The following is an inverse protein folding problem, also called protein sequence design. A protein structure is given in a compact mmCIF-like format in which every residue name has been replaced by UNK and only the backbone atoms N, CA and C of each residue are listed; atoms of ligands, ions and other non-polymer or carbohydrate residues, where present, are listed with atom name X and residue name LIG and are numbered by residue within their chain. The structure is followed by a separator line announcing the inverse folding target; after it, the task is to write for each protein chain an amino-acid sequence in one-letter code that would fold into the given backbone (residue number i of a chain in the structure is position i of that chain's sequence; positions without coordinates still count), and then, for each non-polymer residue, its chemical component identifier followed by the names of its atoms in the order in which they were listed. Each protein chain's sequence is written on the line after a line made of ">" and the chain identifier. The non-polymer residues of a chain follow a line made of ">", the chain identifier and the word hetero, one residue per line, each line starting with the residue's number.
data_IF_721640264163
#
_entry.id   IF_721640264163
#
_cell.length_a   1.000
_cell.length_b   1.000
_cell.length_c   1.000
_cell.angle_alpha   90.00
_cell.angle_beta   90.00
_cell.angle_gamma   90.00
#
_symmetry.space_group_name_H-M   'P 1'
#
loop_
_entity.id
_entity.type
_entity.pdbx_description
1 polymer ?
#
# COMPACT_ATOMS: atom_id res chain seq x y z
N UNK A 1 -33.83 8.67 -0.52
CA UNK A 1 -32.82 8.62 -0.38
C UNK A 1 -32.46 7.05 -0.83
N UNK A 2 -31.12 7.22 -1.62
CA UNK A 2 -31.09 5.24 -1.51
C UNK A 2 -30.42 4.40 -0.30
N UNK A 3 -31.27 3.23 -0.30
CA UNK A 3 -30.82 2.41 0.90
C UNK A 3 -29.46 2.03 1.31
N UNK A 4 -28.92 2.00 0.28
CA UNK A 4 -27.22 1.16 -0.23
C UNK A 4 -26.36 2.57 0.13
N UNK A 5 -25.46 2.56 0.46
CA UNK A 5 -24.54 3.62 0.90
C UNK A 5 -23.27 2.46 0.17
N UNK A 6 -21.88 3.48 -0.20
CA UNK A 6 -20.65 2.60 -0.84
C UNK A 6 -19.99 3.85 0.02
N UNK A 7 -18.87 2.62 0.40
CA UNK A 7 -17.59 3.36 1.29
C UNK A 7 -16.22 2.42 0.46
N UNK A 8 -15.64 3.37 1.03
CA UNK A 8 -13.87 3.21 0.79
C UNK A 8 -13.30 2.81 1.74
N UNK A 9 -12.31 1.71 2.32
CA UNK A 9 -11.70 1.80 3.62
C UNK A 9 -10.63 1.32 3.18
N UNK A 10 -9.31 1.58 4.10
CA UNK A 10 -7.75 1.31 4.14
C UNK A 10 -7.90 0.88 4.92
N UNK A 11 -7.03 -0.54 5.23
CA UNK A 11 -6.94 -1.30 5.85
C UNK A 11 -5.54 -1.82 6.49
N UNK A 12 -5.13 -1.57 7.71
CA UNK A 12 -3.57 -1.85 8.05
C UNK A 12 -3.31 -3.22 8.27
N UNK A 13 -2.91 -4.30 7.09
CA UNK A 13 -2.55 -5.38 7.07
C UNK A 13 -0.77 -6.05 7.87
N UNK A 14 -0.31 -4.66 8.40
CA UNK A 14 1.27 -5.28 9.17
C UNK A 14 0.74 -6.30 10.23
N UNK A 15 1.77 -6.87 10.29
CA UNK A 15 1.81 -8.06 11.46
C UNK A 15 0.50 -9.01 11.14
N UNK A 16 0.01 -9.41 10.24
CA UNK A 16 -1.05 -10.51 10.05
C UNK A 16 -0.29 -11.29 9.47
N UNK A 17 -0.77 -12.60 10.12
CA UNK A 17 0.02 -13.96 10.18
C UNK A 17 -0.64 -14.98 9.37
N UNK A 18 -1.96 -14.87 9.62
CA UNK A 18 -2.90 -15.96 9.02
C UNK A 18 -3.69 -15.64 8.34
N UNK A 19 -4.85 -16.33 7.32
CA UNK A 19 -5.92 -16.04 6.52
C UNK A 19 -7.20 -15.57 7.39
N UNK A 20 -6.94 -16.25 8.48
CA UNK A 20 -8.11 -15.97 9.90
C UNK A 20 -8.06 -14.54 10.43
N UNK A 21 -6.65 -14.25 10.91
CA UNK A 21 -6.11 -12.98 11.39
C UNK A 21 -6.59 -11.86 10.70
N UNK A 22 -6.28 -12.10 9.01
CA UNK A 22 -6.82 -10.91 8.26
C UNK A 22 -7.86 -11.05 8.43
N UNK A 23 -9.00 -11.68 8.28
CA UNK A 23 -10.44 -11.95 7.74
C UNK A 23 -10.51 -11.13 8.92
N UNK A 24 -10.31 -11.45 10.35
CA UNK A 24 -11.00 -11.02 12.08
C UNK A 24 -10.65 -9.85 12.10
N UNK A 25 -9.26 -9.00 11.40
CA UNK A 25 -8.97 -7.37 11.52
C UNK A 25 -9.77 -7.12 10.68
N UNK A 26 -10.30 -7.58 9.02
CA UNK A 26 -10.97 -7.30 7.88
C UNK A 26 -12.60 -6.62 8.90
N UNK A 27 -13.06 -7.69 9.64
CA UNK A 27 -14.65 -7.55 10.30
C UNK A 27 -14.30 -6.82 10.72
N UNK A 28 -13.31 -6.41 12.01
CA UNK A 28 -13.14 -5.76 12.89
C UNK A 28 -13.89 -4.23 12.49
N UNK A 29 -12.72 -4.02 11.64
CA UNK A 29 -12.36 -2.18 10.82
C UNK A 29 -13.84 -2.26 10.47
N UNK A 30 -14.56 -3.43 9.26
CA UNK A 30 -15.30 -2.80 8.91
C UNK A 30 -16.74 -2.50 9.90
N UNK A 31 -16.89 -3.18 11.01
CA UNK A 31 -17.86 -3.06 12.23
C UNK A 31 -17.93 -1.41 12.63
N UNK A 32 -16.35 -1.24 13.12
CA UNK A 32 -16.09 -0.13 13.97
C UNK A 32 -16.31 1.15 12.60
N UNK A 33 -15.87 1.26 11.49
CA UNK A 33 -16.52 2.17 11.03
C UNK A 33 -18.06 2.12 10.17
N UNK A 34 -18.95 0.82 10.15
CA UNK A 34 -19.99 1.03 10.07
C UNK A 34 -20.53 1.46 11.19
N UNK A 35 -20.68 0.97 12.58
CA UNK A 35 -20.84 1.88 13.79
C UNK A 35 -20.82 3.38 13.78
N UNK A 36 -19.31 3.80 13.12
CA UNK A 36 -19.28 5.60 13.01
C UNK A 36 -20.53 5.82 11.99
N UNK A 37 -20.48 5.30 11.09
CA UNK A 37 -21.33 6.23 9.76
C UNK A 37 -22.89 5.83 10.03
N UNK A 38 -23.12 4.87 10.87
CA UNK A 38 -24.34 5.37 11.43
C UNK A 38 -24.57 5.85 12.29
N UNK A 39 -24.29 6.14 13.12
CA UNK A 39 -24.23 7.87 13.85
C UNK A 39 -24.57 9.14 13.17
N UNK A 40 -23.80 8.95 11.86
CA UNK A 40 -24.19 9.98 10.93
C UNK A 40 -24.99 10.48 10.00
N UNK A 41 -25.74 8.99 10.12
CA UNK A 41 -26.68 8.72 8.62
C UNK A 41 -28.01 8.04 9.59
N UNK A 42 -29.49 8.80 9.23
CA UNK A 42 -30.61 7.86 9.30
C UNK A 42 -30.74 6.80 8.31
N UNK A 43 -30.90 5.87 9.00
CA UNK A 43 -31.95 5.44 7.44
C UNK A 43 -30.57 4.33 6.47
N UNK A 44 -29.88 3.88 6.56
CA UNK A 44 -28.82 2.65 6.05
C UNK A 44 -29.32 1.74 6.01
N UNK A 45 -29.56 1.31 4.98
CA UNK A 45 -29.79 -0.60 4.81
C UNK A 45 -29.05 -1.01 4.58
N UNK A 46 -27.66 -0.95 3.68
CA UNK A 46 -27.04 -1.58 3.33
C UNK A 46 -25.18 -0.75 2.97
N UNK A 47 -24.69 -1.47 4.00
CA UNK A 47 -23.21 -0.69 3.67
C UNK A 47 -22.49 -1.50 2.48
N UNK A 48 -21.86 -1.06 1.38
CA UNK A 48 -21.14 -1.57 0.12
C UNK A 48 -19.54 -1.24 0.65
N UNK A 49 -18.75 -1.98 1.03
CA UNK A 49 -17.10 -1.35 1.29
C UNK A 49 -16.73 -1.74 -0.42
N UNK A 50 -15.73 -0.98 -0.68
CA UNK A 50 -14.42 -1.47 -1.37
C UNK A 50 -13.50 -0.84 -0.49
N UNK A 51 -12.49 -2.60 -0.32
CA UNK A 51 -11.11 -2.35 0.74
C UNK A 51 -9.88 -2.18 -0.16
N UNK A 52 -9.14 -1.42 0.49
CA UNK A 52 -7.64 -1.28 0.04
C UNK A 52 -6.79 -2.15 1.29
N UNK A 53 -6.07 -3.03 1.10
CA UNK A 53 -5.26 -3.93 2.43
C UNK A 53 -3.97 -2.85 2.41
N UNK A 54 -3.36 -2.60 2.79
CA UNK A 54 -1.63 -1.44 2.92
C UNK A 54 -1.38 -1.69 3.74
N UNK A 55 -0.38 -1.59 4.12
CA UNK A 55 0.48 -1.93 5.09
C UNK A 55 2.16 -2.68 4.67
N UNK A 56 2.55 -2.78 5.51
CA UNK A 56 4.13 -4.01 5.37
C UNK A 56 3.98 -5.22 5.70
N UNK A 57 3.99 -6.27 5.08
CA UNK A 57 4.07 -7.81 5.36
C UNK A 57 4.92 -8.53 4.90
N UNK A 58 5.53 -9.54 5.48
CA UNK A 58 6.05 -10.54 4.85
C UNK A 58 5.05 -11.41 4.07
N UNK A 59 4.30 -11.89 3.94
CA UNK A 59 2.98 -12.53 3.18
C UNK A 59 2.77 -12.30 2.33
N UNK A 60 3.03 -11.06 1.38
CA UNK A 60 2.07 -10.20 0.91
C UNK A 60 1.29 -10.79 -0.07
N UNK A 61 1.93 -12.41 -1.08
CA UNK A 61 1.53 -13.00 -1.79
C UNK A 61 0.29 -13.82 -0.90
N UNK A 62 0.67 -14.42 0.36
CA UNK A 62 -0.35 -15.23 0.93
C UNK A 62 -1.91 -14.31 1.21
N UNK A 63 -1.64 -13.61 1.42
CA UNK A 63 -2.41 -11.73 1.61
C UNK A 63 -3.27 -11.91 0.27
N UNK A 64 -2.88 -11.58 -0.72
CA UNK A 64 -3.29 -11.81 -1.89
C UNK A 64 -3.53 -12.81 -2.59
N UNK A 65 -3.60 -13.68 -2.27
CA UNK A 65 -4.30 -15.07 -2.63
C UNK A 65 -5.66 -15.10 -1.77
N UNK A 66 -5.78 -14.73 -0.18
CA UNK A 66 -6.58 -14.52 0.85
C UNK A 66 -7.80 -13.93 0.56
N UNK A 67 -7.52 -12.49 -0.28
CA UNK A 67 -8.43 -11.67 -0.56
C UNK A 67 -10.22 -12.37 -1.22
N UNK A 68 -9.91 -13.11 -1.47
CA UNK A 68 -10.85 -14.13 -2.11
C UNK A 68 -12.44 -14.28 -1.04
N UNK A 69 -11.50 -14.52 0.07
CA UNK A 69 -12.30 -15.35 1.34
C UNK A 69 -13.19 -14.10 1.23
N UNK A 70 -12.39 -12.63 1.52
CA UNK A 70 -12.73 -11.90 2.15
C UNK A 70 -14.49 -10.87 1.17
N UNK A 71 -13.89 -11.29 -0.22
CA UNK A 71 -15.42 -10.72 -0.84
C UNK A 71 -16.35 -11.22 -0.77
N UNK A 72 -16.26 -12.98 -0.33
CA UNK A 72 -17.41 -13.87 -0.30
C UNK A 72 -18.49 -13.48 1.06
N UNK A 73 -17.18 -12.58 2.13
CA UNK A 73 -17.98 -12.05 3.57
C UNK A 73 -19.13 -11.42 3.31
N UNK A 74 -20.52 -11.24 3.68
CA UNK A 74 -21.57 -10.69 4.43
C UNK A 74 -21.61 -10.90 6.33
N UNK A 75 -21.42 -9.65 6.15
CA UNK A 75 -22.19 -9.35 7.98
C UNK A 75 -23.68 -8.51 7.72
N UNK A 76 -24.09 -8.85 9.32
CA UNK A 76 -25.00 -7.75 9.63
C UNK A 76 -24.29 -7.47 10.86
N UNK A 77 -24.60 -6.18 11.20
CA UNK A 77 -24.56 -4.81 11.99
C UNK A 77 -26.01 -5.80 13.50
N UNK A 78 -26.02 -5.21 14.51
CA UNK A 78 -27.37 -5.51 15.76
C UNK A 78 -28.05 -4.78 15.20
N UNK A 79 -28.03 -3.08 14.28
CA UNK A 79 -28.84 -2.64 14.11
C UNK A 79 -29.42 -3.01 12.82
N UNK A 80 -29.30 -3.94 12.34
CA UNK A 80 -30.13 -5.08 11.29
C UNK A 80 -29.10 -4.56 9.92
N UNK A 81 -28.27 -3.30 9.90
CA UNK A 81 -27.48 -2.94 8.38
C UNK A 81 -26.66 -4.29 7.83
N UNK A 82 -27.28 -4.61 6.72
CA UNK A 82 -26.03 -5.27 5.97
C UNK A 82 -24.64 -4.49 5.52
N UNK A 83 -23.93 -5.36 5.85
CA UNK A 83 -22.48 -5.05 5.43
C UNK A 83 -22.25 -6.30 4.13
N UNK A 84 -21.31 -5.64 3.33
CA UNK A 84 -20.82 -6.34 2.06
C UNK A 84 -19.81 -5.85 1.78
N UNK A 85 -18.91 -6.56 0.92
CA UNK A 85 -17.58 -6.17 0.20
C UNK A 85 -17.55 -6.64 -1.24
N UNK A 86 -17.81 -5.21 -1.63
CA UNK A 86 -17.83 -5.96 -3.36
C UNK A 86 -16.18 -5.89 -3.81
N UNK A 87 -15.09 -5.32 -3.40
CA UNK A 87 -14.13 -5.23 -4.34
C UNK A 87 -12.85 -5.67 -2.87
N UNK A 88 -11.58 -5.91 -2.70
CA UNK A 88 -10.60 -5.83 -2.19
C UNK A 88 -9.21 -5.43 -2.79
N UNK A 89 -8.37 -4.39 -2.77
CA UNK A 89 -7.19 -4.23 -3.72
C UNK A 89 -6.10 -4.59 -2.33
N UNK A 90 -5.08 -4.47 -3.08
CA UNK A 90 -4.07 -4.71 -2.15
C UNK A 90 -2.57 -4.01 -2.55
N UNK A 91 -2.51 -2.69 -1.75
CA UNK A 91 -1.00 -2.19 -2.04
C UNK A 91 -0.32 -2.46 -0.54
N UNK A 92 0.25 -3.28 -0.68
CA UNK A 92 1.46 -4.26 0.91
C UNK A 92 2.34 -4.37 0.06
N UNK A 93 3.34 -3.52 0.86
CA UNK A 93 4.51 -3.71 1.19
C UNK A 93 5.56 -4.65 1.08
N UNK A 94 6.87 -5.46 0.59
CA UNK A 94 7.28 -6.47 1.60
C UNK A 94 7.80 -5.89 2.59
N UNK A 95 7.73 -6.97 3.96
CA UNK A 95 8.55 -6.52 5.21
C UNK A 95 9.81 -6.76 4.92
N UNK A 96 10.64 -6.25 4.75
CA UNK A 96 12.44 -6.83 4.93
C UNK A 96 13.05 -7.03 6.06
N UNK A 97 12.55 -8.32 6.64
CA UNK A 97 12.91 -8.20 8.11
C UNK A 97 14.39 -8.34 7.81
N UNK A 98 15.23 -7.73 8.72
CA UNK A 98 16.71 -7.14 8.65
C UNK A 98 17.70 -6.30 7.29
N UNK A 99 16.81 -5.14 7.26
CA UNK A 99 17.29 -4.39 6.09
C UNK A 99 18.78 -4.28 6.01
N UNK A 100 19.61 -4.17 7.80
CA UNK A 100 21.03 -3.56 8.10
C UNK A 100 22.05 -5.54 7.83
N UNK A 101 21.12 -6.48 7.70
CA UNK A 101 22.56 -7.13 7.00
C UNK A 101 22.05 -7.34 5.76
N UNK A 102 21.49 -6.68 5.02
CA UNK A 102 21.27 -6.89 3.52
C UNK A 102 22.06 -6.17 3.19
N UNK A 103 21.94 -4.80 3.63
CA UNK A 103 22.99 -3.87 3.09
C UNK A 103 24.28 -3.79 3.12
N UNK A 104 24.69 -5.02 4.02
CA UNK A 104 26.19 -5.66 4.14
C UNK A 104 26.75 -6.22 3.15
N UNK A 105 25.52 -7.21 2.26
CA UNK A 105 25.94 -7.89 1.58
C UNK A 105 26.37 -6.86 0.05
N UNK A 106 27.35 -7.83 -0.94
CA UNK A 106 28.00 -7.06 -2.06
C UNK A 106 26.91 -7.71 -3.45
N UNK A 107 25.47 -7.56 -3.33
CA UNK A 107 24.64 -8.08 -3.95
C UNK A 107 23.44 -6.91 -4.56
N UNK A 108 22.68 -6.92 -5.36
CA UNK A 108 21.58 -6.53 -5.94
C UNK A 108 20.57 -5.92 -4.48
N UNK A 109 20.60 -6.68 -3.95
CA UNK A 109 19.56 -6.97 -2.37
C UNK A 109 20.12 -6.12 -1.29
N UNK A 110 21.68 -6.38 -1.56
CA UNK A 110 22.05 -5.03 -0.80
C UNK A 110 21.88 -3.76 -1.11
N UNK A 111 22.61 -3.38 -2.19
CA UNK A 111 22.57 -2.38 -2.63
C UNK A 111 20.91 -0.94 -2.69
N UNK A 112 19.72 -2.06 -3.04
CA UNK A 112 18.40 -1.81 -2.13
C UNK A 112 18.12 -1.36 -1.14
N UNK A 113 18.90 -2.14 -0.28
CA UNK A 113 18.84 -2.27 1.34
C UNK A 113 19.76 -1.06 1.48
N UNK A 114 20.40 -0.72 1.30
CA UNK A 114 21.66 0.17 1.78
C UNK A 114 21.29 1.48 1.24
N UNK A 115 20.37 1.94 -0.18
CA UNK A 115 19.96 2.90 -0.60
C UNK A 115 18.47 2.84 0.58
N UNK A 116 17.96 2.06 0.92
CA UNK A 116 16.56 2.54 1.89
C UNK A 116 16.81 3.13 3.29
N UNK A 117 18.02 2.52 3.92
CA UNK A 117 18.69 2.62 5.34
C UNK A 117 19.01 4.11 4.75
N UNK A 118 19.75 4.53 4.35
CA UNK A 118 20.28 6.20 3.27
C UNK A 118 19.54 6.84 3.54
N UNK A 119 17.92 6.14 2.95
CA UNK A 119 17.06 7.45 2.73
C UNK A 119 16.34 7.63 4.34
N UNK A 120 15.95 6.53 5.11
CA UNK A 120 15.62 6.37 6.82
C UNK A 120 16.30 6.83 7.72
N UNK A 121 17.68 6.85 7.48
CA UNK A 121 18.52 7.76 8.66
C UNK A 121 19.07 9.23 8.01
N UNK A 122 18.33 9.30 6.92
CA UNK A 122 18.91 10.84 6.33
C UNK A 122 20.40 11.23 5.94
N UNK A 123 20.85 9.88 5.57
CA UNK A 123 22.11 9.92 5.55
C UNK A 123 22.86 10.70 3.76
N UNK A 124 23.70 11.53 3.96
CA UNK A 124 24.79 11.73 2.74
C UNK A 124 25.29 10.90 2.28
N UNK A 125 24.45 10.16 1.20
CA UNK A 125 25.22 9.11 0.32
C UNK A 125 25.21 9.64 -1.29
N UNK A 126 25.98 9.74 -1.53
CA UNK A 126 26.23 10.29 -2.88
C UNK A 126 25.77 9.60 -4.33
N UNK A 127 25.37 7.89 -3.94
CA UNK A 127 24.59 7.49 -4.68
C UNK A 127 23.01 8.04 -4.73
N UNK A 128 22.55 7.94 -3.70
CA UNK A 128 20.94 8.37 -3.16
C UNK A 128 20.89 9.59 -3.99
N UNK A 129 21.94 10.10 -4.04
CA UNK A 129 21.93 12.57 -4.07
C UNK A 129 21.83 12.11 -5.78
N UNK A 130 22.75 11.51 -6.37
CA UNK A 130 22.74 10.89 -8.07
C UNK A 130 21.24 10.66 -8.42
N UNK A 131 20.45 9.53 -7.81
CA UNK A 131 19.29 8.93 -8.11
C UNK A 131 18.22 10.23 -7.99
N UNK A 132 18.10 10.37 -6.40
CA UNK A 132 17.33 11.69 -6.54
C UNK A 132 17.34 12.49 -7.96
N UNK A 133 18.26 13.54 -8.17
CA UNK A 133 18.81 14.38 -9.48
C UNK A 133 18.05 13.86 -10.61
N UNK A 134 18.59 12.26 -10.88
CA UNK A 134 18.29 11.93 -11.94
C UNK A 134 16.70 11.69 -11.99
N UNK A 135 15.71 11.23 -10.73
CA UNK A 135 14.76 11.11 -10.63
C UNK A 135 13.94 12.68 -11.07
N UNK A 136 15.00 13.76 -10.18
CA UNK A 136 13.76 14.79 -10.64
C UNK A 136 13.72 15.17 -12.17
N UNK A 137 15.00 15.25 -12.93
CA UNK A 137 15.20 15.83 -14.28
C UNK A 137 14.62 14.69 -14.98
N UNK A 138 13.69 13.76 -14.64
CA UNK A 138 13.21 12.70 -15.79
C UNK A 138 11.35 13.41 -14.87
N UNK A 139 11.30 13.61 -14.19
CA UNK A 139 9.89 14.33 -14.16
C UNK A 139 9.86 15.29 -14.59
N UNK A 140 10.65 16.39 -14.36
CA UNK A 140 10.05 17.68 -15.13
C UNK A 140 10.37 17.90 -16.42
N UNK A 141 10.87 16.71 -16.91
CA UNK A 141 10.82 16.10 -18.54
C UNK A 141 9.64 15.55 -19.10
N UNK A 142 9.34 15.00 -18.00
CA UNK A 142 8.11 14.66 -18.37
C UNK A 142 6.53 15.41 -17.91
N UNK A 143 7.05 16.27 -17.05
CA UNK A 143 5.84 17.53 -16.63
C UNK A 143 6.08 18.37 -18.37
N UNK A 144 7.29 18.89 -18.45
CA UNK A 144 7.07 19.07 -19.87
C UNK A 144 6.34 18.87 -20.60
N UNK A 145 6.41 17.47 -21.30
CA UNK A 145 6.24 16.53 -22.44
C UNK A 145 4.57 17.15 -23.06
N UNK A 146 4.18 17.84 -23.97
CA UNK A 146 3.33 18.29 -24.74
C UNK A 146 2.16 17.15 -24.55
N UNK A 147 1.92 16.19 -24.13
CA UNK A 147 0.87 15.20 -23.64
C UNK A 147 0.24 15.88 -22.63
N UNK A 148 0.99 16.01 -21.68
CA UNK A 148 0.77 16.33 -20.50
C UNK A 148 0.19 18.06 -19.84
N UNK A 149 0.74 18.87 -21.04
CA UNK A 149 0.13 19.90 -21.11
C UNK A 149 -1.01 20.50 -20.57
N UNK A 150 -2.09 19.75 -21.09
CA UNK A 150 -3.62 19.52 -20.97
C UNK A 150 -4.25 19.33 -19.10
N UNK A 151 -2.79 18.53 -18.83
CA UNK A 151 -3.48 18.25 -17.47
C UNK A 151 -4.07 19.58 -15.85
N UNK A 152 -4.79 19.33 -15.42
CA UNK A 152 -4.75 20.31 -14.34
C UNK A 152 -3.72 20.87 -13.47
N UNK A 153 -3.44 21.76 -13.26
CA UNK A 153 -2.06 22.08 -12.32
C UNK A 153 -1.58 20.97 -11.11
N UNK A 154 -3.07 20.57 -10.20
CA UNK A 154 -2.86 20.05 -9.38
C UNK A 154 -1.97 18.41 -9.88
N UNK A 155 -2.33 17.67 -11.30
CA UNK A 155 -1.96 16.41 -11.68
C UNK A 155 -0.83 16.68 -12.21
N UNK A 156 0.35 18.00 -11.71
CA UNK A 156 1.73 17.85 -11.95
C UNK A 156 2.00 17.33 -10.80
N UNK A 157 3.15 16.62 -11.23
CA UNK A 157 4.15 15.54 -9.88
C UNK A 157 5.20 16.79 -9.66
N UNK A 158 5.00 17.11 -8.41
CA UNK A 158 5.95 17.81 -7.40
C UNK A 158 7.43 16.74 -7.53
N UNK A 159 8.17 17.93 -7.83
CA UNK A 159 9.71 18.05 -8.17
C UNK A 159 10.64 18.00 -6.62
N UNK A 160 10.06 17.90 -5.73
CA UNK A 160 11.12 17.94 -4.10
C UNK A 160 11.64 16.76 -3.85
N UNK A 161 12.88 17.15 -3.51
CA UNK A 161 13.86 15.96 -3.06
C UNK A 161 13.12 15.10 -2.06
N UNK A 162 11.98 15.88 -1.04
CA UNK A 162 11.70 14.31 -0.25
C UNK A 162 10.55 14.07 -1.01
N UNK A 163 9.75 14.06 -2.60
CA UNK A 163 8.77 13.24 -2.98
C UNK A 163 9.81 12.83 -3.86
N UNK A 164 11.03 12.74 -4.10
CA UNK A 164 11.95 11.99 -4.94
C UNK A 164 12.47 10.58 -4.05
N UNK A 165 12.92 11.20 -3.13
CA UNK A 165 13.25 10.31 -1.85
C UNK A 165 11.76 8.90 -1.49
N UNK A 166 11.08 9.60 -1.07
CA UNK A 166 9.55 8.79 -1.03
C UNK A 166 9.39 7.93 -2.29
N UNK A 167 9.45 8.55 -3.29
CA UNK A 167 9.37 7.52 -4.81
C UNK A 167 10.40 6.30 -5.09
N UNK A 168 11.84 7.14 -4.37
CA UNK A 168 12.79 6.05 -4.77
C UNK A 168 12.36 4.86 -3.62
N UNK A 169 12.43 5.37 -2.52
CA UNK A 169 12.56 4.23 -1.44
C UNK A 169 11.21 2.93 -1.74
N UNK A 170 10.10 3.57 -2.22
CA UNK A 170 9.02 2.74 -2.23
C UNK A 170 9.18 1.98 -3.92
N UNK A 171 9.73 2.18 -4.75
CA UNK A 171 10.29 1.42 -5.86
C UNK A 171 11.34 0.60 -5.05
N UNK A 172 12.25 0.68 -4.75
CA UNK A 172 13.11 0.19 -3.89
C UNK A 172 12.88 -1.12 -2.76
N UNK A 173 11.93 -0.92 -2.01
CA UNK A 173 11.23 -2.21 -1.13
C UNK A 173 10.37 -2.79 -2.38
N UNK A 174 9.87 -2.40 -3.53
CA UNK A 174 9.26 -3.19 -4.02
C UNK A 174 10.13 -4.00 -4.94
N UNK A 175 11.30 -3.48 -5.59
CA UNK A 175 12.58 -4.30 -6.29
C UNK A 175 12.87 -5.37 -5.51
N UNK A 176 12.97 -4.92 -4.00
CA UNK A 176 13.93 -5.88 -3.08
C UNK A 176 13.13 -7.08 -2.62
N UNK A 177 11.36 -6.99 -2.42
CA UNK A 177 10.62 -7.96 -1.96
C UNK A 177 10.42 -8.92 -3.28
N UNK A 178 10.29 -8.18 -4.93
CA UNK A 178 10.27 -8.95 -5.91
C UNK A 178 11.97 -10.03 -5.88
N UNK A 179 12.77 -9.53 -5.33
CA UNK A 179 14.17 -10.29 -5.83
C UNK A 179 14.21 -11.36 -4.42
N UNK A 180 13.43 -11.09 -3.30
CA UNK A 180 13.26 -11.84 -1.86
C UNK A 180 12.79 -12.69 -2.72
N UNK A 181 11.46 -12.79 -3.12
CA UNK A 181 10.50 -13.76 -3.45
C UNK A 181 11.28 -14.50 -4.79
N UNK A 182 12.08 -13.85 -5.52
CA UNK A 182 12.84 -14.84 -6.54
C UNK A 182 14.13 -16.05 -5.71
N UNK A 183 14.21 -15.94 -4.91
CA UNK A 183 15.46 -16.14 -3.97
C UNK A 183 14.49 -17.33 -3.40
N UNK A 184 13.27 -17.17 -2.51
CA UNK A 184 12.62 -17.53 -1.67
C UNK A 184 12.45 -19.23 -3.11
N UNK A 185 12.21 -18.96 -4.04
CA UNK A 185 11.08 -20.08 -5.05
C UNK A 185 12.20 -19.73 -6.19
N UNK A 186 13.30 -20.83 -6.53
CA UNK A 186 14.27 -21.48 -7.49
C UNK A 186 13.34 -21.72 -8.26
N UNK A 187 13.00 -21.64 -9.47
CA UNK A 187 12.32 -22.89 -10.52
C UNK A 187 13.04 -23.88 -10.37
#
# INVERSE_FOLDING_TARGET
>A
MSPVRYENISIDVTGVVSEEDLRNRVISDLKENAELMLTELEEVLSLVYHITLVGKNSRQREIESWKRTIVEHTARLETGTAISVRRVDAQISPEVTNLKQLALQSSPAGILANTILAIEEDRDDPFLNELIKEWISKIETANRAGVYSSLPQESVLETTSDVARSAIKDECNRLLGELMNQISNPN
#
